data_IF_885874124727
#
_entry.id   IF_885874124727
#
_cell.length_a   1.000
_cell.length_b   1.000
_cell.length_c   1.000
_cell.angle_alpha   90.00
_cell.angle_beta   90.00
_cell.angle_gamma   90.00
#
_symmetry.space_group_name_H-M   'P 1'
#
loop_
_entity.id
_entity.type
_entity.pdbx_description
1 polymer ?
#
# COMPACT_ATOMS: atom_id res chain seq x y z
N UNK A 1 -21.64 -25.91 11.04
CA UNK A 1 -19.82 -26.99 10.36
C UNK A 1 -19.07 -26.05 11.04
N UNK A 2 -18.58 -26.37 12.66
CA UNK A 2 -17.31 -25.69 12.94
C UNK A 2 -15.95 -26.62 13.25
N UNK A 3 -16.45 -27.89 13.15
CA UNK A 3 -15.50 -28.73 13.37
C UNK A 3 -14.65 -29.07 12.48
N UNK A 4 -14.80 -28.58 11.15
CA UNK A 4 -14.39 -28.91 9.16
C UNK A 4 -12.90 -27.42 9.79
N UNK A 5 -12.79 -26.56 10.59
CA UNK A 5 -12.38 -25.44 10.39
C UNK A 5 -11.04 -26.08 11.20
N UNK A 6 -11.46 -26.72 12.57
CA UNK A 6 -10.30 -27.47 13.21
C UNK A 6 -9.71 -28.62 12.46
N UNK A 7 -10.40 -29.49 11.66
CA UNK A 7 -9.79 -29.98 10.69
C UNK A 7 -8.64 -29.63 9.45
N UNK A 8 -8.84 -28.72 9.31
CA UNK A 8 -8.44 -28.13 8.00
C UNK A 8 -7.09 -27.02 8.93
N UNK A 9 -7.35 -26.65 9.97
CA UNK A 9 -6.18 -25.98 10.57
C UNK A 9 -5.17 -26.96 11.21
N UNK A 10 -5.43 -27.88 11.20
CA UNK A 10 -4.80 -29.85 11.79
C UNK A 10 -3.78 -29.60 10.61
N UNK A 11 -4.15 -29.66 9.34
CA UNK A 11 -3.84 -29.69 8.14
C UNK A 11 -2.61 -28.67 7.58
N UNK A 12 -2.48 -27.28 8.10
CA UNK A 12 -1.47 -26.12 7.80
C UNK A 12 -0.26 -26.68 8.00
N UNK A 13 0.71 -25.83 7.32
CA UNK A 13 1.76 -25.99 7.43
C UNK A 13 2.43 -24.90 8.54
N UNK A 14 3.37 -24.90 9.34
CA UNK A 14 4.02 -23.86 9.93
C UNK A 14 3.87 -22.31 9.30
N UNK A 15 3.33 -21.15 9.70
CA UNK A 15 3.65 -19.92 9.52
C UNK A 15 5.13 -19.93 9.01
N UNK A 16 6.04 -19.17 7.80
CA UNK A 16 6.84 -18.62 8.34
C UNK A 16 7.53 -17.54 9.18
N UNK A 17 8.55 -17.38 10.20
CA UNK A 17 9.04 -16.97 11.03
C UNK A 17 8.88 -15.44 10.88
N UNK A 18 8.79 -14.96 9.53
CA UNK A 18 9.06 -13.59 8.93
C UNK A 18 7.41 -13.22 8.46
N UNK A 19 6.67 -12.41 8.62
CA UNK A 19 5.48 -11.55 8.48
C UNK A 19 5.32 -11.21 6.69
N UNK A 20 4.56 -12.15 6.22
CA UNK A 20 4.49 -11.74 4.68
C UNK A 20 4.42 -10.05 4.52
N UNK A 21 5.46 -9.35 3.25
CA UNK A 21 4.98 -8.22 2.92
C UNK A 21 3.26 -8.00 2.48
N UNK A 22 2.43 -7.19 3.46
CA UNK A 22 1.31 -6.47 2.85
C UNK A 22 1.04 -5.32 2.18
N UNK A 23 -0.10 -5.01 1.64
CA UNK A 23 0.08 -4.07 0.93
C UNK A 23 0.40 -3.70 0.00
N UNK A 24 0.27 -2.43 -0.96
CA UNK A 24 0.93 -1.98 -2.39
C UNK A 24 1.85 -1.32 -2.44
N UNK A 25 3.49 -1.47 -2.59
CA UNK A 25 4.07 -0.16 -2.95
C UNK A 25 4.49 0.28 -4.09
N UNK A 26 4.64 1.19 -4.85
CA UNK A 26 4.86 1.60 -6.43
C UNK A 26 6.06 2.38 -5.97
N UNK A 27 7.09 3.09 -7.39
CA UNK A 27 7.66 4.00 -7.35
C UNK A 27 7.22 4.70 -8.71
N UNK A 28 6.95 5.96 -8.76
CA UNK A 28 6.31 6.56 -9.57
C UNK A 28 6.19 8.01 -9.99
N UNK A 29 6.81 8.21 -11.10
CA UNK A 29 7.15 10.18 -11.03
C UNK A 29 5.09 10.85 -11.00
N UNK A 30 5.55 11.70 -10.12
CA UNK A 30 4.02 12.36 -9.90
C UNK A 30 3.81 13.30 -11.22
N UNK A 31 2.82 12.96 -11.83
CA UNK A 31 2.10 13.76 -12.81
C UNK A 31 1.76 14.79 -12.69
N UNK A 32 1.73 15.44 -13.86
CA UNK A 32 0.96 17.74 -13.55
C UNK A 32 -0.12 17.42 -13.52
N UNK A 33 -1.08 16.36 -12.93
CA UNK A 33 -2.75 16.49 -12.22
C UNK A 33 -2.33 16.08 -10.95
N UNK A 34 -0.96 16.29 -10.68
CA UNK A 34 -1.36 15.60 -8.70
C UNK A 34 -1.40 14.60 -8.42
N UNK A 35 -1.83 13.53 -8.80
CA UNK A 35 -2.67 12.60 -8.48
C UNK A 35 -2.21 10.86 -8.43
N UNK A 36 -2.00 10.19 -7.77
CA UNK A 36 -1.47 8.50 -7.72
C UNK A 36 -2.99 8.15 -7.73
N UNK A 37 -2.39 6.86 -8.63
CA UNK A 37 -3.67 6.30 -8.90
C UNK A 37 -3.36 4.79 -7.95
N UNK A 38 -4.42 4.38 -7.58
CA UNK A 38 -4.14 3.33 -7.12
C UNK A 38 -5.83 2.41 -7.05
N UNK A 39 -5.71 1.22 -7.96
CA UNK A 39 -6.30 0.42 -8.30
C UNK A 39 -7.50 1.68 -9.12
N UNK A 40 -8.90 1.77 -9.03
CA UNK A 40 -9.78 2.86 -9.63
C UNK A 40 -9.53 3.77 -8.75
N UNK A 41 -9.38 4.20 -7.68
CA UNK A 41 -9.27 5.78 -7.42
C UNK A 41 -7.76 6.54 -7.05
N UNK A 42 -7.92 7.76 -7.03
CA UNK A 42 -7.35 8.51 -7.62
C UNK A 42 -6.82 9.38 -6.01
N UNK A 43 -5.51 9.44 -6.11
CA UNK A 43 -5.65 10.42 -4.36
C UNK A 43 -4.23 11.32 -5.21
N UNK A 44 -4.80 12.71 -4.56
CA UNK A 44 -4.38 13.73 -4.28
C UNK A 44 -3.18 13.68 -3.85
N UNK A 45 -1.33 14.55 -3.96
CA UNK A 45 -0.47 14.54 -3.96
C UNK A 45 -0.02 16.00 -3.46
N UNK A 46 0.69 16.71 -3.11
CA UNK A 46 1.10 17.86 -2.65
C UNK A 46 1.83 18.22 -3.97
N UNK A 47 1.48 19.15 -5.36
CA UNK A 47 1.90 19.90 -6.09
C UNK A 47 3.18 19.99 -6.02
N UNK A 48 3.99 20.39 -4.94
CA UNK A 48 5.58 21.00 -4.95
C UNK A 48 5.98 19.39 -5.28
N UNK A 49 5.97 18.71 -5.50
CA UNK A 49 6.56 17.44 -5.90
C UNK A 49 6.35 16.86 -7.06
N UNK A 50 5.35 17.62 -8.29
CA UNK A 50 5.36 17.85 -9.26
C UNK A 50 6.61 17.16 -10.49
N UNK A 51 6.61 16.10 -10.82
CA UNK A 51 8.02 15.37 -11.70
C UNK A 51 8.90 15.28 -11.02
N UNK A 52 8.46 14.97 -9.29
CA UNK A 52 9.77 14.04 -8.93
C UNK A 52 9.23 12.28 -8.83
N UNK A 53 10.38 11.23 -8.30
CA UNK A 53 10.24 10.42 -8.23
C UNK A 53 9.41 10.43 -6.76
N UNK A 54 7.96 9.84 -6.28
CA UNK A 54 7.37 9.59 -5.02
C UNK A 54 7.12 7.85 -5.16
N UNK A 55 7.38 7.43 -3.42
CA UNK A 55 6.95 6.09 -2.94
C UNK A 55 5.37 6.42 -2.68
N UNK A 56 4.71 5.66 -3.27
CA UNK A 56 3.06 5.16 -2.73
C UNK A 56 3.40 4.06 -1.93
N UNK A 57 2.41 3.97 -0.64
CA UNK A 57 2.48 2.79 0.09
C UNK A 57 1.24 2.72 0.25
N UNK A 58 0.45 1.99 0.16
CA UNK A 58 -0.83 1.67 0.28
C UNK A 58 -1.53 0.13 1.45
N UNK A 59 -2.12 0.06 2.31
CA UNK A 59 -2.39 -0.54 2.87
C UNK A 59 -4.33 -0.70 2.76
N UNK A 60 -4.81 -1.60 3.57
CA UNK A 60 -6.36 -1.58 3.83
C UNK A 60 -6.90 -0.43 4.04
N UNK A 61 -6.22 0.44 4.62
CA UNK A 61 -6.54 1.38 6.08
C UNK A 61 -5.86 2.93 5.75
N UNK A 62 -5.13 2.85 4.82
CA UNK A 62 -4.53 4.43 4.28
C UNK A 62 -3.46 4.15 3.01
N UNK A 63 -3.50 5.45 2.75
CA UNK A 63 -2.49 5.36 1.05
C UNK A 63 -1.55 6.81 1.84
N UNK A 64 -0.22 6.17 1.74
CA UNK A 64 0.67 7.28 2.02
C UNK A 64 1.46 7.30 0.74
N UNK A 65 2.05 8.71 0.88
CA UNK A 65 3.18 9.35 0.03
C UNK A 65 4.27 10.19 0.02
N UNK A 66 5.13 9.29 -0.20
CA UNK A 66 6.80 9.95 0.32
C UNK A 66 7.42 10.54 -0.76
N UNK A 67 8.19 11.42 -0.46
CA UNK A 67 9.54 12.24 -1.44
C UNK A 67 10.31 12.00 -0.99
N UNK A 68 11.57 11.61 -1.29
CA UNK A 68 13.22 11.66 -1.00
C UNK A 68 13.10 11.80 0.89
N UNK A 69 12.02 10.50 1.26
CA UNK A 69 11.86 10.30 2.89
C UNK A 69 10.67 11.54 3.46
N UNK A 70 10.10 12.60 2.75
CA UNK A 70 9.23 13.39 2.98
C UNK A 70 7.83 12.83 2.74
N UNK A 71 6.60 13.27 3.83
CA UNK A 71 5.60 12.85 4.11
C UNK A 71 4.86 13.95 2.70
N UNK A 72 4.23 13.06 2.01
CA UNK A 72 4.15 14.30 0.41
C UNK A 72 2.01 14.55 0.75
N UNK A 73 1.58 13.05 0.79
CA UNK A 73 -0.12 12.96 1.26
C UNK A 73 -0.02 11.23 2.14
N UNK A 74 -1.17 12.51 3.00
CA UNK A 74 -1.64 10.99 3.76
C UNK A 74 -3.46 10.48 3.43
N UNK A 75 -4.10 9.42 3.10
CA UNK A 75 -5.74 9.33 2.70
C UNK A 75 -5.31 7.88 3.51
N UNK A 76 -7.12 8.02 4.03
CA UNK A 76 -7.54 6.88 5.10
C UNK A 76 -8.64 6.58 4.12
#
# INVERSE_FOLDING_TARGET
PVDALVEDRARMLDLPPVAPTTGLRTTERLARDYYVRIDSLDYSVDPRVIGRLVEVVASLHKVTVNCAGALVAEHR
#
